data_IF_879565051981
#
_entry.id   IF_879565051981
#
_cell.length_a   1.000
_cell.length_b   1.000
_cell.length_c   1.000
_cell.angle_alpha   90.00
_cell.angle_beta   90.00
_cell.angle_gamma   90.00
#
_symmetry.space_group_name_H-M   'P 1'
#
loop_
_entity.id
_entity.type
_entity.pdbx_description
1 polymer ?
#
# COMPACT_ATOMS: atom_id res chain seq x y z
N UNK A 1 29.42 -51.36 -28.85
CA UNK A 1 30.80 -51.45 -29.92
C UNK A 1 30.87 -49.77 -30.95
N UNK A 2 32.06 -50.06 -30.54
CA UNK A 2 32.40 -48.41 -31.66
C UNK A 2 31.66 -47.03 -30.71
N UNK A 3 32.81 -46.27 -29.94
CA UNK A 3 32.79 -45.77 -29.55
C UNK A 3 33.69 -44.56 -30.65
N UNK A 4 33.37 -43.25 -30.68
CA UNK A 4 34.81 -42.58 -30.44
C UNK A 4 33.91 -40.83 -30.85
N UNK A 5 33.71 -40.02 -29.33
CA UNK A 5 35.07 -39.36 -28.83
C UNK A 5 35.08 -37.48 -29.49
N UNK A 6 35.25 -36.56 -27.95
CA UNK A 6 35.89 -35.42 -28.35
C UNK A 6 35.73 -34.40 -28.52
N UNK A 7 35.57 -33.57 -28.20
CA UNK A 7 34.52 -32.02 -28.54
C UNK A 7 34.40 -31.48 -26.60
N UNK A 8 35.49 -31.08 -26.20
CA UNK A 8 35.32 -30.57 -24.86
C UNK A 8 35.01 -28.86 -25.18
N UNK A 9 33.51 -28.76 -24.53
CA UNK A 9 34.14 -27.36 -24.31
C UNK A 9 34.73 -26.52 -23.66
N UNK A 10 35.63 -25.92 -23.93
CA UNK A 10 36.74 -25.09 -22.75
C UNK A 10 35.75 -23.97 -22.55
N UNK A 11 36.04 -23.29 -20.97
CA UNK A 11 35.51 -22.39 -20.20
C UNK A 11 35.78 -20.85 -21.11
N UNK A 12 34.98 -20.24 -21.79
CA UNK A 12 34.82 -18.84 -22.02
C UNK A 12 35.07 -17.82 -20.97
N UNK A 13 36.20 -18.11 -20.19
CA UNK A 13 37.28 -17.09 -19.36
C UNK A 13 37.82 -15.89 -20.77
N UNK A 14 36.79 -14.89 -21.03
CA UNK A 14 37.63 -14.16 -21.76
C UNK A 14 36.59 -13.13 -22.26
N UNK A 15 35.13 -12.58 -21.91
CA UNK A 15 34.39 -11.65 -22.23
C UNK A 15 33.76 -10.41 -21.25
N UNK A 16 34.99 -10.20 -20.50
CA UNK A 16 35.03 -8.72 -19.66
C UNK A 16 35.63 -7.58 -20.75
N UNK A 17 35.28 -7.73 -22.04
CA UNK A 17 36.42 -6.75 -22.99
C UNK A 17 36.06 -6.62 -24.18
N UNK A 18 34.27 -6.55 -24.01
CA UNK A 18 33.42 -5.60 -25.32
C UNK A 18 32.01 -5.51 -25.15
N UNK A 19 31.29 -4.33 -24.67
CA UNK A 19 30.49 -3.60 -24.74
C UNK A 19 30.49 -2.74 -25.76
N UNK A 20 30.67 -3.41 -27.18
CA UNK A 20 31.27 -3.24 -28.15
C UNK A 20 29.41 -2.20 -28.51
N UNK A 21 29.66 -0.68 -28.66
CA UNK A 21 28.52 0.03 -29.47
C UNK A 21 27.09 -0.25 -29.76
N UNK A 22 26.61 -0.41 -28.62
CA UNK A 22 24.95 -0.61 -28.74
C UNK A 22 24.43 0.30 -28.10
N UNK A 23 23.95 0.91 -28.82
CA UNK A 23 23.23 2.64 -28.45
C UNK A 23 21.56 1.97 -27.69
N UNK A 24 21.35 2.34 -26.57
CA UNK A 24 20.50 2.01 -25.60
C UNK A 24 19.20 3.34 -26.01
N UNK A 25 18.17 3.45 -26.41
CA UNK A 25 16.98 5.06 -26.27
C UNK A 25 16.40 4.02 -25.44
N UNK A 26 15.90 4.79 -24.07
CA UNK A 26 14.54 4.47 -23.60
C UNK A 26 13.35 4.91 -24.29
N UNK A 27 12.46 3.79 -24.43
CA UNK A 27 11.26 3.95 -25.17
C UNK A 27 10.29 5.39 -24.65
N UNK A 28 9.36 5.67 -25.67
CA UNK A 28 8.94 7.57 -25.43
C UNK A 28 8.21 7.25 -24.15
N UNK A 29 7.40 5.81 -23.72
CA UNK A 29 6.62 5.96 -22.75
C UNK A 29 7.56 5.34 -21.68
N UNK A 30 8.95 5.23 -21.47
CA UNK A 30 9.98 5.05 -20.06
C UNK A 30 10.68 6.52 -19.80
N UNK A 31 10.67 7.63 -21.30
CA UNK A 31 11.57 9.13 -20.82
C UNK A 31 9.77 9.39 -20.22
N UNK A 32 8.94 9.60 -20.69
CA UNK A 32 7.64 9.68 -20.03
C UNK A 32 7.45 9.77 -18.47
N UNK A 33 8.00 8.12 -18.05
CA UNK A 33 8.18 7.70 -16.56
C UNK A 33 9.13 8.27 -15.63
N UNK A 34 10.02 9.01 -15.81
CA UNK A 34 11.15 9.68 -15.77
C UNK A 34 10.99 11.00 -15.24
N UNK A 35 10.27 11.27 -16.49
CA UNK A 35 9.27 12.73 -16.20
C UNK A 35 8.58 12.92 -15.20
N UNK A 36 7.79 11.88 -15.33
CA UNK A 36 6.58 11.76 -14.26
C UNK A 36 7.41 12.01 -12.70
N UNK A 37 8.19 10.58 -12.56
CA UNK A 37 8.93 10.46 -11.24
C UNK A 37 9.42 11.89 -11.10
N UNK A 38 10.69 12.62 -11.87
CA UNK A 38 11.48 13.75 -11.53
C UNK A 38 10.16 15.08 -11.09
N UNK A 39 9.06 15.18 -11.78
CA UNK A 39 7.68 15.70 -11.04
C UNK A 39 7.15 15.15 -9.48
N UNK A 40 7.10 14.13 -9.66
CA UNK A 40 7.17 13.87 -8.02
C UNK A 40 8.01 14.18 -7.09
N UNK A 41 9.44 13.65 -7.44
CA UNK A 41 10.73 14.22 -7.02
C UNK A 41 10.91 16.06 -6.07
N UNK A 42 10.59 16.69 -7.72
CA UNK A 42 10.25 18.02 -6.85
C UNK A 42 9.42 18.64 -6.43
N UNK A 43 8.15 18.00 -6.27
CA UNK A 43 7.06 18.39 -5.83
C UNK A 43 7.10 18.26 -4.33
N UNK A 44 7.94 16.76 -3.88
CA UNK A 44 8.24 16.41 -2.40
C UNK A 44 9.40 17.19 -1.70
N UNK A 45 10.09 18.01 -2.69
CA UNK A 45 11.30 19.03 -2.32
C UNK A 45 10.50 20.15 -2.20
N UNK A 46 8.82 20.37 -2.56
CA UNK A 46 8.67 21.59 -2.79
C UNK A 46 9.17 22.99 -4.15
N UNK A 47 9.59 22.05 -4.71
CA UNK A 47 10.61 22.85 -6.09
C UNK A 47 9.56 22.36 -7.05
N UNK A 48 9.08 23.50 -8.01
CA UNK A 48 9.17 23.22 -9.54
C UNK A 48 9.79 23.78 -10.31
N UNK A 49 9.32 23.10 -11.36
CA UNK A 49 10.23 22.81 -12.55
C UNK A 49 9.82 22.66 -13.77
N UNK A 50 10.18 23.52 -14.98
CA UNK A 50 9.49 23.32 -16.63
C UNK A 50 10.17 22.58 -16.80
N UNK A 51 11.42 21.93 -16.97
CA UNK A 51 12.62 21.68 -17.74
C UNK A 51 12.84 20.15 -17.37
N UNK A 52 11.72 19.21 -17.42
CA UNK A 52 11.49 17.68 -16.82
C UNK A 52 12.13 16.68 -18.34
N UNK A 53 12.01 17.21 -19.26
CA UNK A 53 12.26 16.61 -20.33
C UNK A 53 13.60 16.53 -20.61
N UNK A 54 14.46 17.67 -20.56
CA UNK A 54 15.80 17.98 -20.33
C UNK A 54 16.47 17.18 -19.48
N UNK A 55 15.88 17.46 -18.33
CA UNK A 55 16.40 16.64 -16.80
C UNK A 55 16.33 15.13 -17.78
N UNK A 56 15.24 14.42 -17.78
CA UNK A 56 15.27 13.19 -17.87
C UNK A 56 15.93 12.83 -19.24
N UNK A 57 16.30 13.44 -20.19
CA UNK A 57 17.61 13.49 -21.32
C UNK A 57 18.86 13.31 -21.06
N UNK A 58 19.22 14.11 -19.92
CA UNK A 58 20.42 14.33 -19.06
C UNK A 58 20.61 12.95 -17.98
N UNK A 59 19.54 12.68 -17.15
CA UNK A 59 19.95 11.62 -16.27
C UNK A 59 19.93 9.96 -17.01
N UNK A 60 18.76 9.82 -18.09
CA UNK A 60 19.22 9.28 -19.28
C UNK A 60 20.78 9.08 -19.66
N UNK A 61 21.32 9.74 -20.01
CA UNK A 61 22.89 9.72 -20.80
C UNK A 61 23.86 9.69 -19.64
N UNK A 62 23.86 10.25 -18.51
CA UNK A 62 24.53 10.10 -17.76
C UNK A 62 24.26 8.89 -16.62
N UNK A 63 23.44 8.31 -17.08
CA UNK A 63 23.24 7.00 -16.71
C UNK A 63 24.01 5.40 -17.68
N UNK A 64 23.74 6.28 -18.99
CA UNK A 64 24.06 5.55 -20.43
C UNK A 64 26.08 5.60 -21.01
N UNK A 65 26.03 6.51 -20.31
CA UNK A 65 27.93 6.79 -20.83
C UNK A 65 28.19 7.13 -21.90
N UNK A 66 26.58 6.90 -23.10
CA UNK A 66 27.72 7.08 -24.28
C UNK A 66 26.57 8.29 -24.79
N UNK A 67 27.04 9.36 -26.06
CA UNK A 67 25.99 9.89 -26.32
C UNK A 67 25.34 9.03 -27.44
N UNK A 68 24.18 9.63 -27.81
CA UNK A 68 23.23 8.81 -28.45
C UNK A 68 22.97 9.62 -30.06
N UNK A 69 23.93 8.19 -31.14
CA UNK A 69 23.47 8.26 -32.87
C UNK A 69 22.03 7.94 -32.83
N UNK A 70 21.78 8.85 -34.58
CA UNK A 70 20.58 8.90 -34.70
C UNK A 70 19.94 7.66 -35.46
N UNK A 71 20.90 6.25 -35.51
CA UNK A 71 21.37 5.68 -36.46
C UNK A 71 20.64 3.70 -36.13
N UNK A 72 20.21 3.39 -34.70
CA UNK A 72 20.37 2.07 -33.92
C UNK A 72 19.15 2.20 -32.93
N UNK A 73 17.85 2.19 -33.75
CA UNK A 73 17.01 1.83 -32.11
C UNK A 73 16.95 0.61 -31.29
N UNK A 74 17.29 -0.23 -30.55
CA UNK A 74 16.96 -1.61 -29.83
C UNK A 74 16.69 -1.14 -28.63
N UNK A 75 15.12 -1.84 -27.85
CA UNK A 75 14.64 -1.35 -27.01
C UNK A 75 15.11 -2.07 -25.65
N UNK A 76 15.94 -1.76 -25.00
CA UNK A 76 17.20 -2.17 -23.81
C UNK A 76 16.21 -2.61 -22.83
N UNK A 77 16.63 -3.79 -22.30
CA UNK A 77 15.75 -5.10 -21.52
C UNK A 77 16.81 -5.17 -20.32
N UNK A 78 17.96 -4.83 -20.27
CA UNK A 78 18.60 -4.72 -19.26
C UNK A 78 19.11 -2.98 -18.57
N UNK A 79 18.60 -2.04 -18.79
CA UNK A 79 17.86 -0.74 -18.12
C UNK A 79 16.59 -1.07 -17.49
N UNK A 80 17.12 -0.21 -15.91
CA UNK A 80 16.15 -0.90 -15.33
C UNK A 80 15.86 0.82 -14.35
N UNK A 81 14.50 1.61 -13.85
CA UNK A 81 14.46 2.08 -13.55
C UNK A 81 14.45 1.77 -11.93
N UNK A 82 15.10 2.43 -10.66
CA UNK A 82 15.23 2.92 -9.70
C UNK A 82 14.62 3.65 -8.95
N UNK A 83 13.68 3.83 -7.90
CA UNK A 83 13.15 4.51 -7.10
C UNK A 83 14.14 4.84 -5.71
N UNK A 84 14.53 6.07 -5.61
CA UNK A 84 15.87 6.44 -4.57
C UNK A 84 15.56 7.11 -3.46
N UNK A 85 15.78 7.59 -2.38
CA UNK A 85 15.28 9.16 -1.48
C UNK A 85 15.85 9.96 -2.33
N UNK A 86 16.74 10.35 -3.38
CA UNK A 86 17.20 10.79 -3.97
C UNK A 86 16.44 11.24 -5.69
N UNK A 87 15.49 10.52 -5.58
CA UNK A 87 14.95 10.65 -6.65
C UNK A 87 15.05 9.31 -7.94
N UNK A 88 14.56 9.51 -8.96
CA UNK A 88 14.85 8.28 -9.99
C UNK A 88 15.70 8.06 -10.37
N UNK A 89 16.69 7.13 -10.58
CA UNK A 89 17.70 6.69 -11.14
C UNK A 89 17.73 5.94 -12.23
N UNK A 90 18.60 5.50 -13.30
CA UNK A 90 18.54 4.46 -14.38
C UNK A 90 19.80 3.64 -14.28
N UNK A 91 19.59 2.21 -13.59
CA UNK A 91 21.18 0.99 -13.91
C UNK A 91 21.06 0.13 -14.34
N UNK A 92 22.26 -0.18 -14.74
CA UNK A 92 21.75 -1.79 -15.48
C UNK A 92 21.36 -2.67 -14.60
N UNK A 93 20.42 -3.79 -14.96
CA UNK A 93 20.23 -4.97 -14.04
C UNK A 93 21.29 -5.87 -13.70
N UNK A 94 22.88 -5.49 -14.13
CA UNK A 94 23.86 -6.65 -13.98
C UNK A 94 24.36 -5.95 -12.12
N UNK A 95 24.16 -4.48 -12.04
CA UNK A 95 24.23 -3.69 -11.01
C UNK A 95 23.32 -3.97 -9.62
N UNK A 96 22.12 -4.08 -10.16
CA UNK A 96 21.05 -4.36 -9.22
C UNK A 96 21.11 -5.94 -8.32
N UNK A 97 21.14 -4.95 -7.10
CA UNK A 97 21.63 -6.53 -5.88
C UNK A 97 23.04 -6.73 -5.36
N UNK A 98 23.80 -6.43 -6.31
CA UNK A 98 25.38 -6.49 -6.70
C UNK A 98 25.71 -5.07 -5.54
N UNK A 99 26.12 -3.75 -6.67
CA UNK A 99 26.53 -2.95 -6.07
C UNK A 99 25.26 -1.76 -5.30
N UNK A 100 24.17 -1.88 -5.77
CA UNK A 100 22.89 -1.38 -5.28
C UNK A 100 22.29 -2.26 -4.84
N UNK A 101 21.67 -2.31 -3.18
CA UNK A 101 20.72 -2.67 -2.61
C UNK A 101 19.57 -2.57 -2.86
N UNK A 102 18.64 -3.21 -3.85
CA UNK A 102 17.27 -2.53 -4.22
C UNK A 102 16.33 -3.77 -3.89
N UNK A 103 14.81 -3.57 -3.32
CA UNK A 103 13.97 -4.09 -3.46
C UNK A 103 13.42 -4.12 -4.94
N UNK A 104 12.69 -5.57 -5.38
CA UNK A 104 11.68 -5.78 -6.40
C UNK A 104 10.68 -5.30 -6.02
N UNK A 105 9.47 -4.88 -6.70
CA UNK A 105 8.16 -5.02 -6.84
C UNK A 105 7.48 -5.12 -7.91
N UNK A 106 6.85 -6.53 -8.53
CA UNK A 106 6.34 -6.36 -10.16
C UNK A 106 7.81 -5.89 -11.19
N UNK A 107 7.56 -4.83 -11.88
CA UNK A 107 8.55 -4.32 -12.86
C UNK A 107 9.14 -2.57 -12.36
N UNK A 108 8.80 -2.81 -10.78
CA UNK A 108 9.56 -0.93 -10.28
C UNK A 108 10.72 -1.71 -9.45
N UNK A 109 11.96 -0.96 -8.83
CA UNK A 109 12.64 -1.31 -8.14
C UNK A 109 13.16 0.03 -7.44
N UNK A 110 13.19 0.00 -5.79
CA UNK A 110 13.64 0.62 -5.12
C UNK A 110 14.57 0.34 -3.96
N UNK A 111 15.03 1.45 -3.49
CA UNK A 111 15.66 2.01 -2.20
C UNK A 111 15.03 1.70 -0.90
N UNK A 112 15.34 1.14 0.07
CA UNK A 112 14.88 1.21 1.26
C UNK A 112 15.01 2.99 1.93
N UNK A 113 15.68 4.00 1.12
CA UNK A 113 15.67 5.53 1.41
C UNK A 113 13.93 5.97 0.45
N UNK A 114 13.53 5.30 -0.32
CA UNK A 114 12.23 5.15 -1.40
C UNK A 114 11.63 5.05 -0.42
N UNK A 115 11.52 3.68 0.45
CA UNK A 115 10.45 3.69 1.22
C UNK A 115 10.24 4.45 2.29
N UNK A 116 11.30 4.70 3.12
CA UNK A 116 10.76 5.49 4.20
C UNK A 116 10.21 6.49 3.82
N UNK A 117 10.85 7.37 2.64
CA UNK A 117 9.71 8.44 2.36
C UNK A 117 8.78 7.65 1.62
N UNK A 118 8.08 7.19 1.43
CA UNK A 118 6.82 6.69 0.98
C UNK A 118 5.80 6.15 2.38
N UNK A 119 6.90 5.77 3.41
CA UNK A 119 5.82 5.98 4.65
C UNK A 119 5.39 7.16 5.31
N UNK A 120 6.82 8.19 5.28
CA UNK A 120 6.15 9.15 6.03
C UNK A 120 5.34 10.36 5.12
N UNK A 121 5.51 10.05 4.15
CA UNK A 121 4.48 10.79 3.54
C UNK A 121 3.15 10.17 3.60
N UNK A 122 2.49 8.77 3.89
CA UNK A 122 1.41 8.28 3.69
C UNK A 122 1.08 8.26 5.20
N UNK A 123 1.96 8.36 6.55
CA UNK A 123 1.18 8.40 7.74
C UNK A 123 1.33 9.56 8.43
N UNK A 124 2.39 10.72 7.76
CA UNK A 124 2.58 11.85 8.63
C UNK A 124 1.60 13.56 7.81
N UNK A 125 1.48 13.20 6.62
CA UNK A 125 0.60 14.23 6.35
C UNK A 125 -0.53 14.51 5.44
N UNK A 126 -0.99 15.90 5.32
CA UNK A 126 -2.23 16.43 4.92
C UNK A 126 -2.25 16.86 3.70
N UNK A 127 -2.75 15.37 2.97
CA UNK A 127 -2.89 15.86 1.36
C UNK A 127 -1.43 15.39 0.63
N UNK A 128 -2.14 14.28 -0.15
CA UNK A 128 -0.76 13.32 -1.08
C UNK A 128 -0.48 14.13 -1.79
N UNK A 129 1.07 14.66 -1.70
CA UNK A 129 1.90 15.39 -2.43
C UNK A 129 2.23 14.39 -4.32
N UNK A 130 2.30 13.43 -3.50
CA UNK A 130 2.45 12.45 -4.76
C UNK A 130 1.61 12.31 -5.64
N UNK A 131 0.76 13.55 -5.87
CA UNK A 131 -0.62 13.40 -7.03
C UNK A 131 -0.10 13.11 -8.18
N UNK A 132 0.94 13.22 -8.89
CA UNK A 132 1.40 12.63 -9.80
C UNK A 132 1.71 11.23 -10.44
N UNK A 133 2.19 10.55 -9.37
CA UNK A 133 2.38 8.91 -8.93
C UNK A 133 1.37 8.29 -8.52
N UNK A 134 0.26 8.90 -7.55
CA UNK A 134 -1.31 8.40 -7.49
C UNK A 134 -1.93 9.81 -8.20
N UNK A 135 -3.10 9.12 -8.65
CA UNK A 135 -3.65 8.02 -9.20
C UNK A 135 -4.13 7.94 -10.24
N UNK A 136 -3.28 7.17 -12.29
CA UNK A 136 -3.88 6.82 -12.90
C UNK A 136 -4.11 5.31 -13.35
N UNK A 137 -2.87 5.03 -12.71
CA UNK A 137 -2.01 3.46 -12.45
C UNK A 137 -1.87 2.78 -11.38
N UNK A 138 -2.92 3.08 -10.64
CA UNK A 138 -3.17 2.61 -9.03
C UNK A 138 -2.58 0.95 -9.81
N UNK A 139 -2.69 -0.41 -10.21
CA UNK A 139 -2.61 -1.07 -9.93
C UNK A 139 -1.11 -1.18 -10.03
N UNK A 140 0.08 -0.43 -10.46
CA UNK A 140 1.45 -0.41 -10.16
C UNK A 140 1.82 0.10 -8.92
N UNK A 141 1.42 0.57 -8.23
CA UNK A 141 1.42 1.56 -6.81
C UNK A 141 1.60 0.62 -5.68
N UNK A 142 0.04 0.30 -5.63
CA UNK A 142 -0.86 -0.64 -4.31
C UNK A 142 0.46 -2.27 -4.18
N UNK A 143 0.75 -2.52 -4.82
CA UNK A 143 1.94 -3.62 -4.64
C UNK A 143 3.31 -3.31 -3.90
N UNK A 144 3.50 -2.29 -4.42
CA UNK A 144 4.64 -1.39 -3.62
C UNK A 144 4.36 -0.85 -1.83
N UNK A 145 2.96 0.00 -1.84
CA UNK A 145 2.74 0.22 -0.75
C UNK A 145 2.42 -1.16 0.58
N UNK A 146 1.86 -1.81 -0.07
CA UNK A 146 1.42 -3.31 0.05
C UNK A 146 2.76 -3.70 0.70
N UNK A 147 4.02 -4.21 -0.09
CA UNK A 147 5.37 -4.39 -0.20
C UNK A 147 6.08 -3.26 1.48
N UNK A 148 5.49 -1.85 1.52
CA UNK A 148 6.12 -1.31 2.23
C UNK A 148 5.48 -1.52 3.89
N UNK A 149 4.31 -1.58 3.37
CA UNK A 149 3.39 -1.83 4.72
C UNK A 149 3.26 -2.83 5.74
N UNK A 150 3.87 -4.10 4.87
CA UNK A 150 4.13 -5.55 5.26
C UNK A 150 5.56 -5.59 5.54
N UNK A 151 6.50 -4.86 5.21
CA UNK A 151 8.12 -4.69 5.70
C UNK A 151 7.92 -4.97 7.36
N UNK A 152 8.85 -5.67 8.05
CA UNK A 152 9.50 -5.78 9.33
C UNK A 152 9.13 -4.93 10.18
N UNK A 153 10.08 -3.62 9.49
CA UNK A 153 9.82 -2.80 10.56
C UNK A 153 9.09 -1.87 10.58
N UNK A 154 7.72 -2.22 10.05
CA UNK A 154 6.68 -1.25 10.11
C UNK A 154 5.23 -2.43 11.16
N UNK A 155 5.60 -3.21 10.81
CA UNK A 155 5.20 -4.80 11.63
C UNK A 155 5.47 -4.22 12.70
N UNK A 156 6.59 -4.20 13.17
CA UNK A 156 7.83 -4.12 14.49
C UNK A 156 7.00 -2.85 14.65
N UNK A 157 6.87 -1.60 14.54
CA UNK A 157 6.16 -0.69 15.21
C UNK A 157 5.00 -0.66 14.93
N UNK A 158 4.10 -1.29 14.28
CA UNK A 158 2.61 -1.79 14.73
C UNK A 158 2.50 -2.42 15.70
N UNK A 159 3.32 -3.44 16.19
CA UNK A 159 3.22 -3.98 17.55
C UNK A 159 3.79 -3.61 18.76
N UNK A 160 4.74 -2.52 18.18
CA UNK A 160 5.40 -1.23 19.74
C UNK A 160 3.98 -0.67 19.92
N UNK A 161 3.28 0.09 18.99
CA UNK A 161 1.79 0.51 18.99
C UNK A 161 0.61 0.10 20.09
N UNK A 162 0.64 -1.68 19.97
CA UNK A 162 -0.38 -2.65 20.29
C UNK A 162 0.45 -2.50 21.21
N UNK A 163 1.72 -2.95 21.99
CA UNK A 163 1.65 -2.89 23.67
C UNK A 163 1.95 -1.56 23.79
N UNK A 164 2.31 -0.41 23.28
CA UNK A 164 1.72 0.78 24.19
C UNK A 164 0.58 1.02 24.55
N UNK A 165 -0.29 0.96 23.60
CA UNK A 165 -1.82 0.73 23.55
C UNK A 165 -2.27 -0.16 25.06
N UNK A 166 -1.48 -1.01 24.88
CA UNK A 166 -2.27 -2.41 26.30
C UNK A 166 -1.47 -1.90 27.47
N UNK A 167 -0.04 -1.27 27.66
CA UNK A 167 0.43 -0.63 28.76
C UNK A 167 -0.69 0.53 29.47
N UNK A 168 -0.91 0.98 28.59
CA UNK A 168 -1.60 2.77 28.84
C UNK A 168 -3.32 1.93 28.89
N UNK A 169 -3.87 0.79 28.98
CA UNK A 169 -5.04 0.39 29.06
C UNK A 169 -6.60 1.33 28.28
N UNK A 170 -5.40 1.34 27.09
CA UNK A 170 -6.54 2.31 25.87
C UNK A 170 -7.10 1.86 25.12
N UNK A 171 -7.68 0.11 25.86
CA UNK A 171 -8.45 -0.92 25.34
C UNK A 171 -9.96 -0.95 26.40
N UNK A 172 -9.27 -0.45 27.28
CA UNK A 172 -10.31 -0.63 28.63
C UNK A 172 -11.85 -0.21 28.12
N UNK A 173 -12.01 0.63 27.75
CA UNK A 173 -12.89 0.77 26.66
C UNK A 173 -13.04 1.57 24.99
N UNK A 174 -13.87 0.78 24.34
CA UNK A 174 -13.84 1.05 22.83
C UNK A 174 -15.11 1.38 21.95
N UNK A 175 -14.68 2.59 21.01
CA UNK A 175 -15.82 2.58 20.33
C UNK A 175 -15.96 1.79 19.05
N UNK A 176 -16.66 1.46 18.20
CA UNK A 176 -16.46 0.56 16.97
C UNK A 176 -17.60 1.45 15.85
N UNK A 177 -16.96 1.44 14.48
CA UNK A 177 -17.78 1.95 13.85
C UNK A 177 -17.65 1.33 12.13
N UNK A 178 -18.81 0.87 11.47
CA UNK A 178 -18.33 0.16 10.10
C UNK A 178 -18.51 0.82 9.23
N UNK A 179 -18.25 1.87 8.39
CA UNK A 179 -18.01 2.97 7.48
C UNK A 179 -18.42 1.63 6.55
N UNK A 180 -19.27 2.31 5.41
CA UNK A 180 -19.78 1.47 3.92
C UNK A 180 -19.08 2.46 2.94
N UNK A 181 -18.87 3.97 2.79
CA UNK A 181 -18.32 4.82 2.20
C UNK A 181 -16.80 3.99 1.29
N UNK A 182 -16.14 3.90 2.31
CA UNK A 182 -14.93 3.87 1.89
C UNK A 182 -14.61 2.27 1.08
N UNK A 183 -15.52 1.85 0.87
CA UNK A 183 -15.12 0.04 0.28
C UNK A 183 -16.36 0.50 -1.49
N UNK A 184 -16.71 1.30 -1.18
CA UNK A 184 -17.74 1.74 -2.30
C UNK A 184 -17.04 1.59 -3.74
N UNK A 185 -15.38 2.16 -3.64
CA UNK A 185 -14.94 2.40 -4.68
C UNK A 185 -13.47 1.23 -4.65
N UNK A 186 -14.21 0.03 -3.87
CA UNK A 186 -13.20 -1.29 -4.18
C UNK A 186 -13.17 -1.54 -5.54
N UNK A 187 -12.17 -1.92 -6.73
CA UNK A 187 -11.93 -2.53 -7.64
C UNK A 187 -12.77 -4.00 -7.68
N UNK A 188 -13.28 -4.39 -8.55
CA UNK A 188 -13.79 -5.76 -8.87
C UNK A 188 -15.20 -6.09 -7.99
N UNK A 189 -15.58 -5.48 -7.17
CA UNK A 189 -16.75 -5.38 -6.82
C UNK A 189 -17.73 -3.98 -7.27
N UNK A 190 -19.51 -4.52 -7.45
CA UNK A 190 -20.00 -3.20 -7.98
C UNK A 190 -20.66 -2.56 -6.88
N UNK A 191 -21.08 -1.61 -6.88
CA UNK A 191 -21.79 -0.50 -6.05
C UNK A 191 -22.85 -1.61 -5.07
N UNK A 192 -22.86 -0.95 -4.01
CA UNK A 192 -23.86 -1.83 -2.87
C UNK A 192 -25.56 -1.14 -3.30
N UNK A 193 -25.45 -0.19 -3.58
CA UNK A 193 -26.68 0.54 -4.39
C UNK A 193 -27.15 0.39 -5.46
N UNK A 194 -26.41 -0.61 -6.52
CA UNK A 194 -26.86 -1.61 -7.56
C UNK A 194 -27.54 -2.65 -7.10
N UNK A 195 -28.68 -3.39 -7.88
CA UNK A 195 -29.45 -4.55 -7.80
C UNK A 195 -28.49 -5.91 -7.72
N UNK A 196 -28.96 -6.79 -6.59
CA UNK A 196 -28.40 -8.00 -6.13
C UNK A 196 -28.05 -8.96 -7.72
N UNK A 197 -28.81 -8.84 -8.81
CA UNK A 197 -28.33 -9.48 -10.10
C UNK A 197 -27.03 -9.30 -10.61
N UNK A 198 -26.92 -7.25 -10.66
CA UNK A 198 -25.79 -6.80 -10.70
C UNK A 198 -24.23 -6.75 -10.28
N UNK A 199 -24.89 -6.55 -8.62
CA UNK A 199 -23.64 -7.05 -7.69
C UNK A 199 -22.70 -8.59 -7.54
N UNK A 200 -23.63 -9.63 -8.14
CA UNK A 200 -22.89 -11.09 -8.01
C UNK A 200 -22.90 -11.22 -9.68
N UNK A 201 -22.95 -10.29 -10.48
CA UNK A 201 -21.87 -10.41 -12.12
C UNK A 201 -20.63 -9.61 -11.76
N UNK A 202 -20.36 -9.00 -10.96
CA UNK A 202 -19.40 -8.40 -10.79
C UNK A 202 -18.18 -9.41 -10.52
N UNK A 203 -16.58 -9.51 -10.72
CA UNK A 203 -15.60 -10.76 -10.35
C UNK A 203 -15.22 -10.87 -8.88
N UNK A 204 -16.05 -10.05 -7.72
CA UNK A 204 -16.21 -10.53 -6.88
C UNK A 204 -17.54 -10.06 -6.60
N UNK A 205 -18.35 -11.56 -6.13
CA UNK A 205 -19.91 -11.42 -6.12
C UNK A 205 -20.39 -10.83 -4.55
N UNK A 206 -21.57 -10.73 -4.00
CA UNK A 206 -21.79 -9.62 -2.97
C UNK A 206 -21.29 -10.76 -1.72
N UNK A 207 -21.21 -11.86 -1.67
CA UNK A 207 -20.71 -12.91 -0.68
C UNK A 207 -19.40 -12.76 -0.31
N UNK A 208 -18.52 -11.84 -1.52
CA UNK A 208 -17.16 -11.97 -1.21
C UNK A 208 -16.68 -10.20 -1.29
N UNK A 209 -17.65 -9.64 -1.40
CA UNK A 209 -17.49 -7.97 -1.35
C UNK A 209 -17.13 -7.32 0.40
N UNK A 210 -16.12 -6.96 0.02
CA UNK A 210 -16.14 -5.54 1.19
C UNK A 210 -16.91 -4.81 1.04
N UNK A 211 -17.91 -4.33 1.99
CA UNK A 211 -18.82 -3.72 1.70
C UNK A 211 -18.48 -2.66 2.68
N UNK A 212 -17.55 -3.00 3.85
CA UNK A 212 -17.45 -1.87 5.26
C UNK A 212 -16.02 -1.98 5.94
N UNK A 213 -15.59 -0.64 6.28
CA UNK A 213 -14.37 -0.83 7.30
C UNK A 213 -14.87 -0.58 8.66
N UNK A 214 -14.43 -1.86 9.27
CA UNK A 214 -14.84 -1.76 10.92
C UNK A 214 -13.67 -0.45 11.35
N UNK A 215 -14.11 0.67 11.75
CA UNK A 215 -12.87 1.47 12.88
C UNK A 215 -13.02 0.88 14.03
N UNK A 216 -12.02 0.49 14.74
CA UNK A 216 -12.01 0.46 16.12
C UNK A 216 -11.12 1.47 17.02
N UNK A 217 -11.47 2.43 17.97
CA UNK A 217 -11.13 3.35 18.26
C UNK A 217 -11.12 3.06 20.26
N UNK A 218 -9.75 3.54 20.83
CA UNK A 218 -9.35 3.31 22.10
C UNK A 218 -10.00 4.52 23.06
N UNK A 219 -10.11 4.33 24.64
CA UNK A 219 -10.66 5.87 25.64
C UNK A 219 -10.21 6.74 24.76
N UNK A 220 -9.41 6.90 24.64
CA UNK A 220 -8.25 8.52 24.10
C UNK A 220 -8.79 8.75 22.69
N UNK A 221 -9.67 7.95 22.03
CA UNK A 221 -9.83 8.20 20.63
C UNK A 221 -8.83 7.70 19.35
N UNK A 222 -7.69 7.35 20.38
CA UNK A 222 -6.63 5.99 19.19
C UNK A 222 -6.99 5.52 18.42
N UNK A 223 -6.83 5.29 17.25
CA UNK A 223 -7.38 4.17 16.13
C UNK A 223 -5.88 3.17 16.58
N UNK A 224 -7.08 1.67 17.14
CA UNK A 224 -6.70 0.89 17.47
C UNK A 224 -6.59 -0.47 16.83
N UNK A 225 -7.55 -0.04 15.24
CA UNK A 225 -7.53 -1.28 14.31
C UNK A 225 -8.61 -0.38 13.12
N UNK A 226 -8.35 -0.71 11.97
CA UNK A 226 -9.44 -0.50 11.28
C UNK A 226 -9.10 -1.88 10.07
N UNK A 227 -10.23 -2.60 10.11
CA UNK A 227 -10.56 -3.92 9.02
C UNK A 227 -11.84 -3.86 8.20
N UNK A 228 -10.96 -3.84 7.08
CA UNK A 228 -12.05 -4.42 5.91
C UNK A 228 -12.91 -5.50 6.18
N UNK A 229 -14.32 -5.33 6.06
CA UNK A 229 -15.82 -6.08 6.34
C UNK A 229 -16.81 -6.48 5.35
N UNK A 230 -16.60 -7.80 4.65
CA UNK A 230 -18.13 -8.15 3.84
C UNK A 230 -19.45 -7.92 5.02
N UNK A 231 -19.56 -7.73 5.88
CA UNK A 231 -21.04 -7.25 6.26
C UNK A 231 -20.52 -7.16 7.81
N UNK A 232 -21.46 -6.65 8.20
CA UNK A 232 -21.83 -5.85 9.73
C UNK A 232 -22.50 -6.89 10.88
N UNK A 233 -22.61 -8.03 10.36
CA UNK A 233 -23.03 -9.05 11.16
C UNK A 233 -22.32 -9.17 12.53
N UNK A 234 -23.16 -9.80 13.84
CA UNK A 234 -22.32 -10.03 14.98
C UNK A 234 -21.28 -10.73 14.19
N UNK A 235 -21.05 -11.92 14.38
CA UNK A 235 -20.18 -13.03 13.86
C UNK A 235 -18.88 -12.31 13.17
N UNK A 236 -19.23 -11.62 12.14
CA UNK A 236 -18.38 -11.06 11.31
C UNK A 236 -17.07 -10.21 12.00
N UNK A 237 -18.15 -8.87 12.68
CA UNK A 237 -17.35 -8.36 13.75
C UNK A 237 -16.84 -8.58 14.53
N UNK A 238 -16.73 -9.95 15.30
CA UNK A 238 -16.11 -10.63 16.55
C UNK A 238 -15.02 -10.98 15.59
N UNK A 239 -15.35 -11.29 14.05
CA UNK A 239 -13.95 -12.32 13.24
C UNK A 239 -13.03 -10.83 13.06
N UNK A 240 -13.56 -9.87 13.06
CA UNK A 240 -12.42 -8.91 12.46
C UNK A 240 -11.98 -8.31 13.73
N UNK A 241 -12.37 -7.76 14.97
CA UNK A 241 -12.06 -7.92 16.14
C UNK A 241 -10.83 -8.83 16.80
N UNK A 242 -11.43 -10.13 16.94
CA UNK A 242 -10.28 -10.85 17.25
C UNK A 242 -9.06 -11.46 16.28
N UNK A 243 -9.21 -10.84 15.06
CA UNK A 243 -7.84 -11.27 14.19
C UNK A 243 -7.26 -9.42 14.19
N UNK A 244 -8.02 -8.19 14.34
CA UNK A 244 -7.54 -6.99 14.35
C UNK A 244 -6.52 -6.87 15.71
N UNK A 245 -7.54 -6.91 16.69
CA UNK A 245 -6.75 -6.43 18.31
C UNK A 245 -5.69 -7.53 18.56
N UNK A 246 -4.78 -7.49 19.51
CA UNK A 246 -4.08 -8.28 20.05
C UNK A 246 -4.50 -8.71 21.00
N UNK A 247 -4.46 -10.27 21.37
CA UNK A 247 -4.98 -10.47 22.92
C UNK A 247 -5.12 -10.17 24.38
N UNK A 248 -3.83 -9.46 24.32
CA UNK A 248 -3.95 -8.47 25.53
C UNK A 248 -5.12 -7.44 25.81
N UNK A 249 -5.20 -6.58 24.44
CA UNK A 249 -6.29 -5.65 24.52
C UNK A 249 -7.67 -6.20 24.11
N UNK A 250 -7.91 -7.20 23.74
CA UNK A 250 -9.07 -8.04 24.07
C UNK A 250 -9.36 -8.45 25.71
N UNK A 251 -8.64 -9.01 26.13
CA UNK A 251 -8.54 -8.33 27.56
C UNK A 251 -9.13 -8.08 28.89
N UNK A 252 -8.55 -6.79 27.95
CA UNK A 252 -8.78 -5.42 28.89
C UNK A 252 -9.98 -5.03 28.39
N UNK A 253 -11.06 -5.12 27.13
CA UNK A 253 -12.19 -4.45 26.97
C UNK A 253 -12.99 -4.66 28.12
N UNK A 254 -13.37 -3.90 28.62
CA UNK A 254 -14.27 -3.99 30.00
C UNK A 254 -16.19 -3.17 28.97
N UNK A 255 -16.24 -1.70 28.23
CA UNK A 255 -17.07 -1.36 27.28
C UNK A 255 -17.03 -1.56 25.93
N UNK A 256 -17.79 -1.30 25.18
CA UNK A 256 -18.09 -1.39 23.73
C UNK A 256 -19.49 -0.54 23.50
N UNK A 257 -18.64 1.06 22.63
CA UNK A 257 -19.84 1.45 22.22
C UNK A 257 -19.89 1.02 21.00
N UNK A 258 -21.35 1.26 20.06
CA UNK A 258 -22.01 0.69 18.67
C UNK A 258 -23.11 1.73 18.31
N UNK A 259 -22.90 2.04 17.13
CA UNK A 259 -23.92 2.14 16.11
C UNK A 259 -25.59 1.50 16.63
N UNK A 260 -25.27 0.02 16.34
CA UNK A 260 -26.10 -1.29 16.14
C UNK A 260 -26.17 -2.24 17.68
N UNK A 261 -25.87 -1.49 18.66
CA UNK A 261 -25.87 -2.11 20.18
C UNK A 261 -26.90 -2.94 20.25
N UNK A 262 -26.93 -4.82 20.77
CA UNK A 262 -27.59 -5.59 20.25
C UNK A 262 -27.26 -7.03 21.02
N UNK A 263 -28.52 -7.78 21.67
CA UNK A 263 -28.20 -8.79 22.87
C UNK A 263 -26.90 -9.57 21.59
N UNK A 264 -27.61 -9.39 20.61
CA UNK A 264 -26.41 -11.17 19.57
C UNK A 264 -25.27 -10.22 19.66
N UNK A 265 -24.70 -9.13 19.28
CA UNK A 265 -23.65 -8.40 19.28
C UNK A 265 -22.74 -8.74 20.54
N UNK A 266 -23.58 -8.52 21.81
CA UNK A 266 -23.31 -8.53 22.67
C UNK A 266 -22.35 -9.79 23.20
N UNK A 267 -23.55 -10.99 22.90
CA UNK A 267 -23.69 -12.28 22.86
C UNK A 267 -22.06 -13.33 22.38
N UNK A 268 -21.76 -12.63 21.08
CA UNK A 268 -20.58 -12.94 20.15
C UNK A 268 -19.28 -11.91 20.86
N UNK A 269 -19.53 -11.00 20.93
CA UNK A 269 -18.24 -10.58 21.75
C UNK A 269 -18.01 -10.82 22.71
N UNK A 270 -18.68 -11.61 23.81
CA UNK A 270 -18.29 -11.66 25.36
C UNK A 270 -17.28 -13.31 24.82
N UNK A 271 -17.05 -13.81 23.77
CA UNK A 271 -16.57 -15.09 23.50
C UNK A 271 -15.14 -14.73 23.33
N UNK A 272 -14.34 -13.03 23.00
CA UNK A 272 -13.31 -13.06 22.29
C UNK A 272 -12.87 -11.87 23.65
N UNK A 273 -13.85 -11.18 24.32
CA UNK A 273 -13.45 -10.22 25.17
C UNK A 273 -14.14 -11.05 26.91
N UNK A 274 -13.05 -11.57 27.57
CA UNK A 274 -13.46 -12.21 28.83
C UNK A 274 -14.21 -11.27 29.87
N UNK A 275 -13.67 -9.90 30.46
CA UNK A 275 -14.06 -8.95 30.74
C UNK A 275 -15.43 -7.55 30.39
N UNK A 276 -15.66 -8.19 29.12
CA UNK A 276 -16.86 -7.55 28.86
C UNK A 276 -17.85 -7.08 29.51
N UNK A 277 -18.03 -5.95 30.24
CA UNK A 277 -19.30 -5.93 30.87
C UNK A 277 -20.62 -5.22 30.39
N UNK A 278 -20.37 -4.36 29.74
CA UNK A 278 -21.29 -3.39 28.96
C UNK A 278 -21.57 -3.19 27.20
N UNK A 279 -22.31 -3.61 26.24
CA UNK A 279 -22.30 -2.97 25.25
C UNK A 279 -23.46 -1.94 25.55
N UNK A 280 -23.16 -0.70 25.13
CA UNK A 280 -23.83 0.58 24.81
C UNK A 280 -24.20 1.24 23.49
N UNK A 281 -25.12 2.05 23.01
CA UNK A 281 -25.24 2.71 21.87
C UNK A 281 -24.32 3.93 22.21
N UNK A 282 -23.05 4.05 20.70
CA UNK A 282 -22.49 5.03 20.32
C UNK A 282 -22.56 6.53 20.76
N UNK A 283 -22.25 7.10 21.66
CA UNK A 283 -23.33 8.68 22.12
C UNK A 283 -22.84 9.76 20.72
N UNK A 284 -21.81 9.62 20.10
CA UNK A 284 -22.07 10.44 19.08
C UNK A 284 -23.08 10.07 17.57
N UNK A 285 -23.48 8.80 17.64
CA UNK A 285 -24.08 8.55 17.15
C UNK A 285 -25.90 9.30 17.32
N UNK A 286 -25.89 9.33 18.34
CA UNK A 286 -27.17 9.77 19.17
C UNK A 286 -27.25 11.22 19.12
N UNK A 287 -25.78 12.39 18.94
CA UNK A 287 -25.97 13.39 18.37
C UNK A 287 -26.15 13.22 17.39
N UNK A 288 -25.96 13.05 16.35
CA UNK A 288 -26.19 13.19 15.22
C UNK A 288 -28.05 12.63 14.77
N UNK A 289 -28.50 11.88 15.10
CA UNK A 289 -29.49 11.80 15.07
C UNK A 289 -30.60 12.76 15.56
N UNK A 290 -29.87 13.59 16.68
CA UNK A 290 -30.68 14.91 17.51
C UNK A 290 -30.48 15.86 16.49
N UNK A 291 -29.00 16.06 16.16
CA UNK A 291 -29.14 17.34 14.97
C UNK A 291 -29.90 17.05 13.62
N UNK A 292 -30.10 15.99 13.63
CA UNK A 292 -30.82 15.66 11.99
C UNK A 292 -32.54 16.09 12.17
N UNK A 293 -33.05 15.83 13.66
CA UNK A 293 -34.67 15.84 13.77
C UNK A 293 -34.50 17.60 13.79
N UNK A 294 -33.36 18.09 14.70
CA UNK A 294 -33.78 19.43 15.27
C UNK A 294 -33.54 20.76 14.45
N UNK A 295 -32.97 20.45 13.54
CA UNK A 295 -32.78 21.56 12.12
C UNK A 295 -32.95 21.17 10.60
N UNK A 296 -34.75 20.56 10.95
CA UNK A 296 -35.53 20.57 9.94
C UNK A 296 -36.15 22.06 10.04
N UNK A 297 -35.86 23.21 10.07
CA UNK A 297 -36.73 24.11 9.94
C UNK A 297 -36.25 24.93 8.30
#
# INVERSE_FOLDING_TARGET
VSENEGGADEPDEAEDGAIQAKQFVCSGAKQLKVVAALLDYDQMRGVSSSTYLQKSAALLRDSIGCAITSQQNDIDRRVRLVLTGEGPVYRSLSSLGTTFNVKRVRNLYYEQSFADLVLQEMVLWRGVRLLSLLPTATAHWWPLIEDVFSSPPVQEQKQAMHRYFSDQQEFESISIDATVKCCMSVMGQESYRCSSAKRNSAPFGDDAAYRRVLTVRGRTSAVLAMSAMQTERAEDVRAALADALPPAGLQQVQCVAADNASLKLHTELVRIMPNLHALCLDPIHLSIVYERLGFQE
#
